data_IF_222141908600
#
_entry.id   IF_222141908600
#
_cell.length_a   1.000
_cell.length_b   1.000
_cell.length_c   1.000
_cell.angle_alpha   90.00
_cell.angle_beta   90.00
_cell.angle_gamma   90.00
#
_symmetry.space_group_name_H-M   'P 1'
#
loop_
_entity.id
_entity.type
_entity.pdbx_description
1 polymer ?
#
# COMPACT_ATOMS: atom_id res chain seq x y z
N UNK A 1 0.44 -9.27 -21.48
CA UNK A 1 -0.28 -10.20 -20.91
C UNK A 1 -1.00 -11.33 -21.43
N UNK A 2 -1.05 -12.35 -20.72
CA UNK A 2 -1.07 -13.56 -21.35
C UNK A 2 -2.19 -14.31 -20.36
N UNK A 3 -3.07 -13.50 -19.55
CA UNK A 3 -4.31 -14.62 -18.99
C UNK A 3 -5.69 -13.55 -19.11
N UNK A 4 -5.27 -12.95 -19.77
CA UNK A 4 -7.22 -12.51 -20.41
C UNK A 4 -7.57 -13.08 -21.27
N UNK A 5 -8.78 -13.54 -21.15
CA UNK A 5 -9.64 -14.57 -21.89
C UNK A 5 -10.86 -13.39 -22.72
N UNK A 6 -10.76 -13.34 -23.99
CA UNK A 6 -11.48 -12.42 -24.53
C UNK A 6 -12.59 -13.03 -24.69
N UNK A 7 -13.73 -12.61 -24.19
CA UNK A 7 -15.46 -13.15 -24.91
C UNK A 7 -15.90 -11.95 -25.77
N UNK A 8 -16.27 -12.69 -27.07
CA UNK A 8 -17.02 -11.53 -28.18
C UNK A 8 -18.04 -11.70 -27.74
N UNK A 9 -18.70 -10.13 -27.21
CA UNK A 9 -19.54 -10.48 -26.97
C UNK A 9 -20.62 -9.29 -28.61
N UNK A 10 -21.48 -9.49 -28.65
CA UNK A 10 -22.52 -8.89 -29.56
C UNK A 10 -23.38 -7.97 -28.93
N UNK A 11 -23.33 -6.70 -29.06
CA UNK A 11 -23.98 -5.83 -28.53
C UNK A 11 -25.17 -5.77 -29.66
N UNK A 12 -25.72 -6.13 -29.95
CA UNK A 12 -27.45 -5.78 -30.74
C UNK A 12 -27.58 -3.95 -30.48
N UNK A 13 -27.14 -2.94 -30.57
CA UNK A 13 -28.32 -1.55 -30.76
C UNK A 13 -29.08 -1.54 -31.96
N UNK A 14 -30.21 -1.03 -31.52
CA UNK A 14 -31.06 -1.19 -32.71
C UNK A 14 -31.08 0.66 -33.51
N UNK A 15 -30.11 0.41 -34.11
CA UNK A 15 -29.45 1.30 -35.00
C UNK A 15 -28.65 1.70 -35.53
N UNK A 16 -27.75 0.58 -35.86
CA UNK A 16 -26.77 -0.24 -36.77
C UNK A 16 -25.25 1.19 -36.55
N UNK A 17 -24.91 0.41 -35.74
CA UNK A 17 -23.19 0.75 -35.88
C UNK A 17 -22.99 -0.25 -34.99
N UNK A 18 -21.91 -1.76 -34.96
CA UNK A 18 -21.59 -2.49 -33.85
C UNK A 18 -20.72 -1.76 -33.19
N UNK A 19 -20.94 -1.10 -32.30
CA UNK A 19 -19.18 -0.91 -31.39
C UNK A 19 -19.21 -2.21 -30.94
N UNK A 20 -17.89 -3.05 -30.93
CA UNK A 20 -17.53 -4.37 -30.09
C UNK A 20 -16.37 -3.55 -29.27
N UNK A 21 -17.38 -3.53 -27.96
CA UNK A 21 -16.60 -3.57 -26.74
C UNK A 21 -15.69 -4.47 -26.66
N UNK A 22 -14.26 -5.17 -25.78
CA UNK A 22 -13.73 -5.64 -25.78
C UNK A 22 -13.62 -5.80 -24.23
N UNK A 23 -14.79 -7.10 -24.14
CA UNK A 23 -15.30 -7.28 -22.63
C UNK A 23 -13.73 -8.34 -22.47
N UNK A 24 -13.12 -7.94 -21.15
CA UNK A 24 -12.37 -9.01 -21.03
C UNK A 24 -12.22 -9.40 -19.49
N UNK A 25 -12.15 -10.54 -19.42
CA UNK A 25 -12.43 -11.45 -17.80
C UNK A 25 -10.98 -11.73 -17.19
N UNK A 26 -11.26 -10.80 -16.06
CA UNK A 26 -9.86 -11.26 -15.46
C UNK A 26 -9.88 -12.80 -14.45
N UNK A 27 -9.39 -13.66 -14.66
CA UNK A 27 -9.18 -14.86 -13.95
C UNK A 27 -8.11 -14.85 -13.10
N UNK A 28 -8.06 -14.37 -11.17
CA UNK A 28 -6.83 -14.37 -10.69
C UNK A 28 -6.28 -15.89 -10.37
N UNK A 29 -6.75 -16.96 -10.79
CA UNK A 29 -6.43 -18.48 -10.50
C UNK A 29 -5.34 -18.63 -11.54
N UNK A 30 -5.73 -18.13 -13.18
CA UNK A 30 -4.78 -18.42 -13.92
C UNK A 30 -3.47 -17.29 -14.18
N UNK A 31 -3.34 -16.88 -13.01
CA UNK A 31 -2.05 -15.71 -13.23
C UNK A 31 -0.34 -17.06 -12.93
N UNK A 32 0.40 -16.21 -13.66
CA UNK A 32 1.50 -17.42 -13.20
C UNK A 32 2.08 -17.21 -11.77
N UNK A 33 2.76 -18.08 -11.28
CA UNK A 33 2.92 -18.55 -9.75
C UNK A 33 4.73 -17.39 -9.61
N UNK A 34 5.17 -16.94 -10.99
CA UNK A 34 6.22 -16.74 -11.04
C UNK A 34 6.21 -14.81 -11.00
N UNK A 35 7.49 -14.67 -9.70
CA UNK A 35 7.54 -13.06 -9.90
C UNK A 35 7.98 -12.56 -11.25
N UNK A 36 7.63 -11.63 -11.99
CA UNK A 36 8.62 -10.61 -13.20
C UNK A 36 9.65 -10.81 -12.62
N UNK A 37 11.11 -10.73 -13.50
CA UNK A 37 12.04 -10.17 -13.03
C UNK A 37 12.39 -8.80 -12.79
N UNK A 38 11.71 -8.02 -13.63
CA UNK A 38 11.71 -6.46 -13.78
C UNK A 38 11.27 -6.14 -12.30
N UNK A 39 10.65 -6.72 -11.49
CA UNK A 39 10.31 -6.47 -10.02
C UNK A 39 11.64 -6.23 -9.36
N UNK A 40 12.44 -7.49 -9.48
CA UNK A 40 13.73 -7.39 -8.73
C UNK A 40 14.83 -6.43 -8.58
N UNK A 41 14.94 -5.89 -10.01
CA UNK A 41 15.52 -4.64 -10.31
C UNK A 41 15.28 -3.37 -9.99
N UNK A 42 14.03 -3.49 -9.15
CA UNK A 42 13.63 -1.75 -9.15
C UNK A 42 14.15 -1.89 -7.65
N UNK A 43 14.12 -0.38 -7.97
CA UNK A 43 14.97 0.68 -6.17
C UNK A 43 13.89 1.10 -5.54
N UNK A 44 13.51 0.38 -4.78
CA UNK A 44 12.41 0.95 -3.48
C UNK A 44 12.82 1.55 -3.07
N UNK A 45 12.26 2.87 -2.26
CA UNK A 45 12.39 3.72 -1.78
C UNK A 45 11.55 3.77 0.17
N UNK A 46 10.35 3.24 -0.05
CA UNK A 46 9.15 2.86 0.92
C UNK A 46 8.88 1.62 0.89
N UNK A 47 8.69 0.45 2.12
CA UNK A 47 8.16 -0.22 2.39
C UNK A 47 7.10 -0.39 3.62
N UNK A 48 5.97 -0.93 3.83
CA UNK A 48 5.24 -1.32 4.41
C UNK A 48 4.43 -2.84 4.92
N UNK A 49 4.25 -2.87 5.43
CA UNK A 49 3.18 -4.41 5.55
C UNK A 49 1.99 -4.43 6.58
N UNK A 50 1.10 -5.64 6.33
CA UNK A 50 0.00 -5.83 7.39
C UNK A 50 0.27 -7.07 7.48
N UNK A 51 0.53 -7.73 8.95
CA UNK A 51 1.30 -8.85 9.13
C UNK A 51 0.39 -9.30 10.27
N UNK A 52 -0.07 -10.99 9.94
CA UNK A 52 -1.08 -11.30 10.95
C UNK A 52 -0.05 -11.42 12.32
N UNK A 53 -0.78 -11.37 13.65
CA UNK A 53 -0.23 -11.68 14.81
C UNK A 53 0.25 -12.74 14.87
N UNK A 54 -0.76 -13.85 14.59
CA UNK A 54 -0.46 -15.23 14.90
C UNK A 54 0.04 -16.42 13.83
N UNK A 55 0.99 -16.89 13.90
CA UNK A 55 1.89 -17.77 12.83
C UNK A 55 1.00 -18.86 12.22
N UNK A 56 -0.25 -18.80 12.78
CA UNK A 56 -1.59 -19.75 11.82
C UNK A 56 -2.12 -19.29 11.10
N UNK A 57 -2.39 -17.97 10.56
CA UNK A 57 -3.24 -17.21 10.47
C UNK A 57 -2.73 -16.53 9.11
N UNK A 58 -3.42 -16.43 8.09
CA UNK A 58 -3.14 -15.86 6.48
C UNK A 58 -4.01 -15.19 6.03
N UNK A 59 -3.91 -14.47 5.07
CA UNK A 59 -4.87 -13.64 4.18
C UNK A 59 -5.22 -14.54 2.84
N UNK A 60 -6.66 -14.92 3.28
CA UNK A 60 -7.48 -15.53 2.34
C UNK A 60 -7.09 -15.39 1.12
N UNK A 61 -7.08 -15.64 -0.05
CA UNK A 61 -6.94 -16.01 -1.45
C UNK A 61 -8.22 -14.95 -1.71
N UNK A 62 -9.06 -14.99 -1.23
CA UNK A 62 -10.44 -13.88 -1.71
C UNK A 62 -10.07 -12.49 -1.56
N UNK A 63 -9.45 -12.37 -0.63
CA UNK A 63 -9.13 -11.03 0.48
C UNK A 63 -8.04 -9.92 -0.82
N UNK A 64 -6.76 -11.20 -1.58
CA UNK A 64 -5.91 -10.62 -2.68
C UNK A 64 -6.52 -10.44 -3.89
N UNK A 65 -7.85 -11.14 -4.23
CA UNK A 65 -8.37 -11.08 -5.71
C UNK A 65 -9.43 -9.62 -5.22
N UNK A 66 -9.98 -9.21 -4.20
CA UNK A 66 -10.43 -7.72 -4.33
C UNK A 66 -9.60 -7.02 -3.94
N UNK A 67 -8.54 -7.22 -3.18
CA UNK A 67 -7.64 -5.53 -2.96
C UNK A 67 -6.82 -5.88 -4.85
N UNK A 68 -6.41 -6.38 -5.42
CA UNK A 68 -5.93 -6.71 -6.73
C UNK A 68 -7.05 -5.84 -7.36
N UNK A 69 -7.82 -5.81 -7.84
CA UNK A 69 -8.88 -5.38 -8.86
C UNK A 69 -9.21 -4.45 -8.03
N UNK A 70 -9.59 -3.50 -7.31
CA UNK A 70 -9.94 -2.20 -7.06
C UNK A 70 -8.30 -1.35 -6.57
N UNK A 71 -7.09 -1.76 -6.40
CA UNK A 71 -6.34 -1.58 -6.85
C UNK A 71 -5.82 -0.79 -8.16
N UNK A 72 -5.93 -2.44 -9.07
CA UNK A 72 -5.90 -2.06 -10.58
C UNK A 72 -7.14 -0.78 -11.35
N UNK A 73 -8.13 -0.97 -10.93
CA UNK A 73 -9.43 -0.41 -11.17
C UNK A 73 -8.94 1.39 -10.91
N UNK A 74 -8.86 1.53 -9.47
CA UNK A 74 -8.54 3.02 -8.38
C UNK A 74 -7.19 3.55 -9.25
N UNK A 75 -6.32 2.58 -9.39
CA UNK A 75 -4.77 3.30 -9.14
C UNK A 75 -3.80 3.46 -10.11
N UNK A 76 -4.40 2.14 -10.96
CA UNK A 76 -3.56 1.45 -12.03
C UNK A 76 -4.19 2.00 -13.58
N UNK A 77 -4.90 2.74 -13.55
CA UNK A 77 -5.25 3.69 -14.73
C UNK A 77 -4.53 4.57 -15.39
N UNK A 78 -4.15 4.52 -16.71
CA UNK A 78 -4.04 6.30 -17.21
C UNK A 78 -5.25 6.29 -17.93
N UNK A 79 -5.90 7.55 -17.82
CA UNK A 79 -6.99 8.00 -18.44
C UNK A 79 -6.88 8.60 -19.52
N UNK A 80 -7.23 8.15 -20.61
CA UNK A 80 -7.75 9.07 -22.09
C UNK A 80 -8.40 8.29 -23.03
N UNK A 81 -9.86 9.07 -22.98
CA UNK A 81 -10.63 8.66 -24.25
C UNK A 81 -11.21 7.23 -23.84
N UNK A 82 -11.81 6.84 -22.22
CA UNK A 82 -12.33 5.64 -22.26
C UNK A 82 -11.67 4.15 -22.66
N UNK A 83 -10.36 4.47 -22.93
CA UNK A 83 -9.36 3.46 -23.58
C UNK A 83 -8.52 2.95 -21.98
N UNK A 84 -8.60 1.86 -21.19
CA UNK A 84 -7.55 1.53 -20.39
C UNK A 84 -6.37 1.35 -20.62
N UNK A 85 -5.63 2.13 -20.87
CA UNK A 85 -4.09 1.40 -21.05
C UNK A 85 -3.15 0.75 -19.35
N UNK A 86 -3.52 -0.02 -19.75
CA UNK A 86 -3.17 -1.14 -18.71
C UNK A 86 -1.89 -1.27 -18.41
N UNK A 87 -1.40 -0.36 -17.30
CA UNK A 87 0.09 -0.52 -17.04
C UNK A 87 0.19 -1.59 -15.60
N UNK A 88 -0.54 -2.25 -15.44
CA UNK A 88 -0.53 -3.41 -14.27
C UNK A 88 0.75 -4.50 -14.38
N UNK A 89 1.53 -5.18 -13.57
CA UNK A 89 1.70 -6.76 -14.00
C UNK A 89 1.60 -7.20 -13.10
N UNK A 90 0.42 -8.53 -13.56
CA UNK A 90 -0.11 -9.29 -11.84
C UNK A 90 0.99 -10.75 -12.20
N UNK A 91 0.64 -11.40 -11.20
CA UNK A 91 1.46 -12.34 -10.62
C UNK A 91 0.25 -13.30 -9.38
N UNK A 92 0.48 -14.44 -8.87
CA UNK A 92 -0.28 -15.09 -8.27
C UNK A 92 -1.12 -14.63 -6.77
N UNK A 93 0.33 -13.61 -6.40
CA UNK A 93 -0.06 -12.95 -5.32
C UNK A 93 0.57 -11.85 -5.16
N UNK A 94 0.65 -11.20 -6.12
CA UNK A 94 1.07 -9.73 -6.04
C UNK A 94 0.66 -9.11 -7.70
N UNK A 95 0.67 -7.63 -7.35
CA UNK A 95 0.56 -6.38 -8.51
C UNK A 95 1.19 -5.97 -8.39
N UNK A 96 1.99 -5.08 -9.51
CA UNK A 96 2.94 -4.02 -9.58
C UNK A 96 1.76 -2.86 -10.63
N UNK A 97 2.07 -1.80 -10.55
CA UNK A 97 1.44 -0.51 -11.55
C UNK A 97 2.64 0.31 -11.53
N UNK A 98 2.97 1.17 -12.74
CA UNK A 98 3.49 2.40 -12.91
C UNK A 98 2.36 3.32 -12.73
N UNK A 99 1.85 4.85 -12.28
CA UNK A 99 1.24 5.81 -12.30
C UNK A 99 1.34 6.27 -13.45
N UNK A 100 2.48 6.73 -14.06
CA UNK A 100 2.74 7.69 -14.99
C UNK A 100 3.05 9.14 -14.40
N UNK A 101 3.41 8.95 -13.30
CA UNK A 101 3.55 9.86 -12.57
C UNK A 101 4.95 10.18 -11.72
N UNK A 102 5.90 8.92 -12.26
CA UNK A 102 7.06 8.75 -11.28
C UNK A 102 7.19 8.17 -10.31
N UNK A 103 6.03 7.01 -9.93
CA UNK A 103 6.04 5.87 -8.86
C UNK A 103 5.19 4.67 -9.42
N UNK A 104 6.56 3.89 -9.00
CA UNK A 104 5.79 2.47 -8.84
C UNK A 104 5.58 1.47 -8.25
N UNK A 105 4.66 1.14 -8.12
CA UNK A 105 4.02 0.57 -6.65
C UNK A 105 3.67 -0.96 -6.70
N UNK A 106 4.07 -1.80 -5.78
CA UNK A 106 4.25 -3.37 -5.69
C UNK A 106 3.17 -3.68 -3.83
N UNK A 107 2.48 -4.28 -4.48
CA UNK A 107 1.56 -5.33 -3.36
C UNK A 107 1.56 -6.56 -3.55
N UNK A 108 2.20 -6.85 -2.87
CA UNK A 108 1.98 -8.56 -2.58
C UNK A 108 1.50 -9.30 -1.17
N UNK A 109 0.68 -10.63 -1.35
CA UNK A 109 0.60 -11.57 -0.22
C UNK A 109 1.84 -12.27 0.20
N UNK A 110 2.84 -12.26 0.96
CA UNK A 110 4.05 -13.14 1.34
C UNK A 110 3.59 -13.96 2.35
N UNK A 111 3.36 -15.41 2.23
CA UNK A 111 2.77 -16.75 2.71
C UNK A 111 3.38 -16.71 3.90
N UNK A 112 4.66 -16.88 3.60
CA UNK A 112 5.83 -17.36 4.41
C UNK A 112 5.99 -16.53 5.45
N UNK A 113 5.62 -14.96 5.41
CA UNK A 113 5.27 -14.09 6.31
C UNK A 113 4.10 -13.93 7.04
N UNK A 114 2.62 -14.08 6.25
CA UNK A 114 1.67 -13.84 7.08
C UNK A 114 1.00 -12.43 6.66
N UNK A 115 1.71 -11.80 5.29
CA UNK A 115 1.88 -10.40 5.16
C UNK A 115 1.60 -10.06 4.38
N UNK A 116 0.77 -8.71 4.15
CA UNK A 116 0.24 -8.09 2.61
C UNK A 116 1.53 -6.79 2.89
N UNK A 117 2.47 -7.02 1.64
CA UNK A 117 3.76 -6.59 1.84
C UNK A 117 3.35 -5.19 0.61
N UNK A 118 3.91 -3.60 1.13
CA UNK A 118 3.30 -2.91 0.03
C UNK A 118 4.79 -2.28 -0.12
N UNK A 119 4.98 -1.89 -1.60
CA UNK A 119 6.55 -1.24 -1.43
C UNK A 119 6.37 0.14 -2.54
N UNK A 120 7.06 0.89 -2.77
CA UNK A 120 6.97 1.83 -3.64
C UNK A 120 8.26 1.93 -4.47
N UNK A 121 8.15 2.59 -5.65
CA UNK A 121 9.68 2.98 -6.19
C UNK A 121 8.96 4.56 -6.54
N UNK A 122 10.39 5.12 -6.36
CA UNK A 122 10.10 7.01 -6.97
C UNK A 122 10.52 7.36 -7.69
N UNK A 123 10.92 7.84 -8.84
CA UNK A 123 11.44 8.74 -9.45
C UNK A 123 12.01 10.42 -8.65
N UNK A 124 13.20 10.82 -8.89
CA UNK A 124 13.75 12.44 -8.48
C UNK A 124 12.71 12.98 -9.03
N UNK A 125 12.36 13.52 -7.28
CA UNK A 125 11.58 15.24 -7.75
C UNK A 125 9.80 14.31 -7.43
N UNK A 126 9.72 13.29 -7.69
CA UNK A 126 8.21 12.39 -7.41
C UNK A 126 8.10 12.26 -5.69
N UNK A 127 8.76 12.95 -4.57
CA UNK A 127 8.14 12.04 -3.60
C UNK A 127 7.22 12.59 -3.06
N UNK A 128 6.32 14.00 -3.08
CA UNK A 128 5.16 14.28 -3.03
C UNK A 128 4.12 13.09 -3.09
N UNK A 129 3.70 12.99 -4.64
CA UNK A 129 3.15 11.95 -5.64
C UNK A 129 3.48 10.33 -4.72
N UNK A 130 4.52 10.35 -4.39
CA UNK A 130 4.89 8.72 -3.69
C UNK A 130 4.25 8.81 -2.58
N UNK A 131 4.17 9.62 -1.57
CA UNK A 131 3.47 10.24 0.02
C UNK A 131 2.16 10.12 -0.49
N UNK A 132 1.33 10.69 -1.47
CA UNK A 132 -0.13 10.76 -1.42
C UNK A 132 -0.29 8.88 -1.89
N UNK A 133 0.06 8.53 -3.05
CA UNK A 133 -0.20 7.60 -3.53
C UNK A 133 -0.47 6.19 -2.36
N UNK A 134 0.71 6.63 -1.61
CA UNK A 134 1.41 5.54 -0.55
C UNK A 134 0.09 5.35 0.89
N UNK A 135 -0.60 6.36 1.27
CA UNK A 135 -1.81 6.61 1.58
C UNK A 135 -2.98 6.17 1.16
N UNK A 136 -2.98 6.21 0.01
CA UNK A 136 -4.27 5.67 -0.87
C UNK A 136 -4.20 4.20 -0.67
N UNK A 137 -2.73 3.88 -1.20
CA UNK A 137 -3.17 2.28 -1.38
C UNK A 137 -2.96 1.89 0.05
N UNK A 138 -2.52 2.33 1.38
CA UNK A 138 -2.41 1.73 2.90
C UNK A 138 -3.95 2.10 2.95
N UNK A 139 -5.08 2.83 2.64
CA UNK A 139 -6.56 2.69 2.84
C UNK A 139 -6.96 1.54 1.93
N UNK A 140 -6.70 1.34 0.60
CA UNK A 140 -7.44 0.66 0.38
C UNK A 140 -6.56 -0.83 1.12
N UNK A 141 -6.06 -0.70 1.01
CA UNK A 141 -5.74 -2.34 2.09
C UNK A 141 -6.04 -2.37 3.32
N UNK A 142 -6.59 -1.22 4.30
CA UNK A 142 -6.87 -1.21 5.21
C UNK A 142 -8.27 -1.75 5.13
N UNK A 143 -9.31 -0.67 4.00
CA UNK A 143 -10.17 -1.09 3.68
C UNK A 143 -10.79 -2.76 3.57
N UNK A 144 -10.01 -3.08 2.12
CA UNK A 144 -10.58 -4.29 2.10
C UNK A 144 -10.36 -5.46 3.03
N UNK A 145 -9.62 -5.22 4.14
CA UNK A 145 -9.25 -5.88 5.55
C UNK A 145 -10.54 -5.75 6.25
N UNK A 146 -10.68 -4.65 7.04
CA UNK A 146 -12.00 -4.74 7.67
C UNK A 146 -13.18 -5.47 7.23
N UNK A 147 -13.42 -5.09 5.79
CA UNK A 147 -14.49 -5.72 4.83
C UNK A 147 -14.34 -7.02 4.33
N UNK A 148 -13.03 -7.43 4.61
CA UNK A 148 -13.02 -9.21 3.78
C UNK A 148 -12.79 -10.17 5.06
N UNK A 149 -12.07 -9.63 6.13
CA UNK A 149 -11.37 -10.76 7.01
C UNK A 149 -11.35 -9.87 8.36
N UNK A 150 -12.51 -9.13 8.77
CA UNK A 150 -12.12 -8.37 10.14
C UNK A 150 -12.20 -8.96 11.36
N UNK A 151 -11.96 -10.47 11.42
CA UNK A 151 -11.81 -11.35 12.39
C UNK A 151 -10.17 -11.72 12.46
N UNK A 152 -9.45 -11.03 11.50
CA UNK A 152 -7.93 -11.96 11.38
C UNK A 152 -7.13 -10.58 12.27
N UNK A 153 -6.60 -11.06 13.35
CA UNK A 153 -5.73 -10.23 13.97
C UNK A 153 -4.32 -9.88 13.58
N UNK A 154 -4.29 -8.60 13.25
CA UNK A 154 -3.23 -8.27 12.26
C UNK A 154 -2.33 -6.68 13.06
N UNK A 155 -0.72 -6.65 12.74
CA UNK A 155 -0.27 -5.37 12.95
C UNK A 155 0.48 -4.81 11.73
N UNK A 156 0.68 -3.18 12.03
CA UNK A 156 0.89 -2.69 10.82
C UNK A 156 2.94 -2.21 11.08
N UNK A 157 3.31 -2.45 9.99
CA UNK A 157 5.12 -1.78 10.10
C UNK A 157 5.22 -1.55 9.02
N UNK A 158 6.04 -0.50 9.51
CA UNK A 158 7.09 0.37 8.44
C UNK A 158 8.25 -0.94 7.94
N UNK A 159 8.95 -0.95 7.07
CA UNK A 159 10.14 -1.83 6.84
C UNK A 159 11.31 -0.34 6.95
N UNK A 160 12.32 -0.68 7.52
CA UNK A 160 13.90 0.28 7.60
C UNK A 160 14.09 0.41 6.20
N UNK A 161 14.26 1.54 5.40
CA UNK A 161 14.54 2.50 4.43
C UNK A 161 15.83 1.30 3.84
N UNK A 162 16.79 1.09 4.61
CA UNK A 162 18.34 0.63 4.65
C UNK A 162 17.58 -1.51 3.82
N UNK A 163 16.31 -1.50 4.78
CA UNK A 163 16.19 -2.83 4.33
C UNK A 163 14.85 -3.64 2.98
N UNK A 164 15.19 -2.12 1.95
CA UNK A 164 14.41 -2.68 1.14
C UNK A 164 14.71 -3.44 -0.20
N UNK A 165 15.41 -4.25 -0.05
CA UNK A 165 15.46 -5.02 -1.37
C UNK A 165 14.23 -5.72 -1.33
N UNK A 166 13.88 -5.98 -2.43
CA UNK A 166 13.03 -7.48 -2.88
C UNK A 166 13.34 -8.94 -3.74
N UNK A 167 13.34 -9.54 -4.01
CA UNK A 167 12.11 -9.80 -2.98
C UNK A 167 11.83 -10.15 -1.29
N UNK A 168 11.11 -9.70 -1.09
CA UNK A 168 11.02 -10.18 0.65
C UNK A 168 10.66 -11.71 0.95
N UNK A 169 12.08 -12.31 0.70
CA UNK A 169 12.00 -13.85 1.44
C UNK A 169 11.37 -13.97 2.65
N UNK A 170 11.83 -13.00 3.67
CA UNK A 170 11.65 -13.33 4.78
C UNK A 170 11.29 -11.85 6.05
N UNK A 171 10.32 -11.33 5.61
CA UNK A 171 9.63 -9.96 6.21
C UNK A 171 10.21 -9.97 7.66
N UNK A 172 10.07 -10.93 8.41
CA UNK A 172 10.07 -11.28 9.78
C UNK A 172 11.63 -10.99 10.24
N UNK A 173 12.23 -10.94 9.50
CA UNK A 173 14.17 -10.96 9.89
C UNK A 173 14.55 -9.47 9.80
N UNK A 174 13.57 -8.81 9.15
CA UNK A 174 13.87 -6.94 8.46
C UNK A 174 13.62 -6.34 9.77
N UNK A 175 14.17 -5.44 9.70
CA UNK A 175 14.42 -4.21 10.69
C UNK A 175 12.68 -3.62 10.19
N UNK A 176 12.27 -3.75 11.07
CA UNK A 176 10.53 -3.03 11.02
C UNK A 176 10.46 -2.43 12.13
N UNK A 177 9.54 -1.08 11.79
CA UNK A 177 9.08 0.24 12.98
C UNK A 177 7.64 -0.60 13.26
N UNK A 178 6.90 -1.17 13.86
CA UNK A 178 5.40 -0.87 14.36
C UNK A 178 4.46 0.53 14.38
N UNK A 179 3.64 1.02 13.18
CA UNK A 179 3.40 1.98 12.91
C UNK A 179 2.51 2.75 14.38
N UNK A 180 1.99 1.72 15.52
CA UNK A 180 1.92 2.44 16.78
C UNK A 180 3.11 3.09 17.53
N UNK A 181 4.58 2.81 17.38
CA UNK A 181 5.01 2.98 17.81
C UNK A 181 5.82 4.47 17.30
N UNK A 182 5.66 4.43 15.69
CA UNK A 182 5.93 5.65 14.74
C UNK A 182 5.31 6.60 15.44
N UNK A 183 4.05 6.46 15.20
CA UNK A 183 2.84 7.75 15.38
C UNK A 183 2.97 7.83 17.17
N UNK A 184 2.99 7.15 17.85
CA UNK A 184 3.47 7.36 19.40
C UNK A 184 4.47 8.48 19.40
N UNK A 185 5.99 8.05 19.13
CA UNK A 185 7.01 8.80 18.95
C UNK A 185 6.59 10.23 18.38
N UNK A 186 6.01 10.26 16.84
CA UNK A 186 5.55 11.43 16.66
C UNK A 186 4.81 12.70 17.42
N UNK A 187 3.73 11.89 18.27
CA UNK A 187 2.89 12.55 18.85
C UNK A 187 3.32 13.27 19.83
N UNK A 188 4.16 12.57 20.66
CA UNK A 188 5.56 12.84 21.98
C UNK A 188 6.95 13.65 21.14
N UNK A 189 6.78 14.07 20.32
CA UNK A 189 7.56 14.76 19.81
C UNK A 189 9.24 14.25 19.63
N UNK A 190 9.05 12.99 19.91
CA UNK A 190 10.04 12.26 19.90
C UNK A 190 11.05 12.29 18.58
N UNK A 191 12.79 12.35 18.73
CA UNK A 191 13.33 12.64 17.50
C UNK A 191 13.63 11.12 16.69
N UNK A 192 13.45 10.42 17.43
CA UNK A 192 14.17 8.77 16.96
C UNK A 192 13.14 7.90 17.39
N UNK A 193 13.27 6.68 17.54
CA UNK A 193 12.57 5.24 17.25
C UNK A 193 13.98 4.11 17.63
N UNK A 194 13.74 3.43 18.93
CA UNK A 194 14.62 2.13 18.75
C UNK A 194 13.91 1.01 18.49
N UNK A 195 14.36 0.31 17.74
CA UNK A 195 13.65 -0.82 17.07
C UNK A 195 13.47 -1.82 18.36
N UNK A 196 12.97 -3.21 17.94
CA UNK A 196 12.44 -4.12 19.11
C UNK A 196 13.14 -4.76 19.67
N UNK A 197 14.59 -4.82 18.75
CA UNK A 197 16.02 -5.38 19.78
C UNK A 197 16.55 -3.92 20.80
N UNK A 198 16.56 -3.11 20.89
CA UNK A 198 17.06 -2.26 21.69
C UNK A 198 18.42 -1.82 21.48
N UNK A 199 18.14 -2.01 19.85
CA UNK A 199 20.25 -1.75 19.53
C UNK A 199 20.55 -0.58 18.38
N UNK A 200 19.28 -0.34 18.37
CA UNK A 200 19.68 0.62 16.47
C UNK A 200 18.31 2.02 17.22
N UNK A 201 18.47 2.76 17.48
CA UNK A 201 18.11 4.31 17.23
C UNK A 201 18.10 4.88 15.73
N UNK A 202 17.09 4.95 15.66
CA UNK A 202 16.75 5.42 13.84
C UNK A 202 16.20 7.23 14.09
N UNK A 203 16.08 7.20 13.21
CA UNK A 203 15.71 9.07 13.68
C UNK A 203 13.78 8.79 12.54
N UNK A 204 13.30 9.46 13.17
CA UNK A 204 11.93 9.58 12.20
C UNK A 204 11.51 9.98 10.80
N UNK A 205 13.01 10.88 10.73
CA UNK A 205 13.09 11.71 9.66
C UNK A 205 13.75 10.64 8.25
N UNK A 206 14.64 9.35 9.46
CA UNK A 206 15.13 8.73 8.35
C UNK A 206 14.15 7.45 7.80
N UNK A 207 12.54 7.25 8.84
CA UNK A 207 12.21 5.99 8.61
C UNK A 207 11.26 6.81 7.69
N UNK A 208 10.54 7.94 7.28
CA UNK A 208 9.62 8.65 6.83
C UNK A 208 10.12 10.20 6.30
N UNK A 209 10.99 10.05 5.22
CA UNK A 209 11.63 11.10 4.78
C UNK A 209 10.92 12.05 3.99
N UNK A 210 10.21 12.10 3.78
CA UNK A 210 9.35 12.56 2.71
C UNK A 210 8.30 13.50 3.86
N UNK A 211 8.16 12.59 4.78
CA UNK A 211 6.97 13.21 5.37
C UNK A 211 6.92 14.17 6.28
N UNK A 212 6.02 15.04 6.51
CA UNK A 212 5.60 16.53 6.88
C UNK A 212 5.22 16.05 8.83
N UNK A 213 5.97 15.56 9.56
CA UNK A 213 5.76 15.06 10.87
C UNK A 213 5.26 16.03 11.98
N UNK A 214 4.77 17.48 11.60
CA UNK A 214 4.21 18.31 11.88
C UNK A 214 2.48 18.21 11.55
N UNK A 215 2.50 17.46 10.51
CA UNK A 215 0.92 17.63 10.12
C UNK A 215 0.56 16.58 10.15
N UNK A 216 0.09 15.53 11.38
CA UNK A 216 0.48 14.16 12.34
C UNK A 216 -0.83 13.50 11.33
N UNK A 217 -2.40 14.24 11.34
CA UNK A 217 -3.59 14.21 10.63
C UNK A 217 -3.24 13.79 9.12
N UNK A 218 -2.39 13.92 8.76
CA UNK A 218 -1.80 13.79 6.95
C UNK A 218 -1.39 12.91 7.10
N UNK A 219 -0.56 12.56 7.74
CA UNK A 219 0.75 11.22 7.77
C UNK A 219 0.08 9.74 6.94
N UNK A 220 0.67 9.61 5.82
CA UNK A 220 0.24 8.96 4.80
C UNK A 220 0.26 7.32 5.65
N UNK A 221 0.97 7.12 6.74
CA UNK A 221 0.66 4.97 7.14
C UNK A 221 -0.46 5.66 8.09
N UNK A 222 -1.46 6.63 8.07
CA UNK A 222 -2.98 6.49 8.80
C UNK A 222 -3.80 5.95 7.79
N UNK A 223 -3.27 6.06 6.23
CA UNK A 223 -3.80 5.48 5.36
C UNK A 223 -5.76 6.45 5.26
N UNK A 224 -5.29 6.94 6.04
CA UNK A 224 -6.77 7.96 5.71
C UNK A 224 -7.82 7.80 6.98
N UNK A 225 -7.30 7.11 7.72
CA UNK A 225 -7.49 6.79 9.35
C UNK A 225 -7.32 7.94 9.90
N UNK A 226 -8.03 7.79 11.35
CA UNK A 226 -7.97 8.77 12.22
C UNK A 226 -7.10 8.36 13.22
N UNK A 227 -6.13 9.41 13.71
CA UNK A 227 -4.91 9.01 14.22
C UNK A 227 -5.29 8.24 15.27
N UNK A 228 -6.76 8.35 16.64
CA UNK A 228 -7.32 7.66 17.40
C UNK A 228 -7.40 6.23 17.24
N UNK A 229 -7.58 5.78 15.99
CA UNK A 229 -7.54 4.75 15.53
C UNK A 229 -6.58 3.72 15.66
N UNK A 230 -5.57 4.43 15.08
CA UNK A 230 -3.78 3.59 15.09
C UNK A 230 -3.45 3.57 16.92
N UNK A 231 -3.50 5.04 17.64
CA UNK A 231 -2.57 4.69 18.69
C UNK A 231 -4.34 5.01 19.69
N UNK A 232 -4.45 3.98 19.99
CA UNK A 232 -5.58 3.70 21.10
C UNK A 232 -5.26 4.37 22.61
N UNK A 233 -6.49 5.49 23.02
CA UNK A 233 -6.06 6.47 23.40
C UNK A 233 -5.57 5.96 24.87
N UNK A 234 -4.46 5.80 25.78
CA UNK A 234 -4.60 5.22 26.68
C UNK A 234 -4.61 7.31 27.12
N UNK A 235 -6.03 7.40 27.63
CA UNK A 235 -6.52 8.75 28.64
C UNK A 235 -5.60 10.21 28.83
N UNK A 236 -4.69 10.04 28.00
CA UNK A 236 -3.54 11.73 28.05
C UNK A 236 -4.20 12.74 27.24
N UNK A 237 -4.97 11.85 25.62
CA UNK A 237 -5.24 13.55 25.36
C UNK A 237 -6.82 13.89 25.90
N UNK A 238 -6.24 14.38 26.88
CA UNK A 238 -7.39 15.58 27.50
C UNK A 238 -6.90 17.12 26.32
N UNK A 239 -6.12 17.49 26.21
CA UNK A 239 -6.26 18.98 25.42
C UNK A 239 -7.13 19.45 23.86
N UNK A 240 -7.59 19.92 23.49
CA UNK A 240 -8.30 19.94 22.34
C UNK A 240 -7.07 20.29 21.49
N UNK A 241 -7.55 20.29 20.25
CA UNK A 241 -5.71 20.81 19.64
C UNK A 241 -6.23 22.18 19.12
N UNK A 242 -6.29 23.19 19.60
CA UNK A 242 -6.37 24.77 19.24
C UNK A 242 -6.29 25.09 17.82
N UNK A 243 -6.76 25.34 17.30
CA UNK A 243 -7.18 25.73 15.67
C UNK A 243 -5.68 27.05 15.84
N UNK A 244 -4.71 26.78 14.97
CA UNK A 244 -4.03 28.13 14.51
C UNK A 244 -4.59 29.13 13.63
N UNK A 245 -5.37 30.21 14.15
CA UNK A 245 -5.92 30.84 13.67
C UNK A 245 -4.43 31.95 12.99
N UNK A 246 -4.11 31.93 11.41
CA UNK A 246 -3.16 32.67 10.76
C UNK A 246 -3.75 34.14 11.08
N UNK A 247 -3.04 34.58 11.72
CA UNK A 247 -3.44 35.98 11.80
C UNK A 247 -1.98 36.73 10.45
N UNK A 248 -3.25 37.61 9.59
CA UNK A 248 -2.77 38.67 8.45
C UNK A 248 -1.59 39.53 9.20
N UNK A 249 0.02 39.33 8.39
CA UNK A 249 1.04 40.84 8.74
C UNK A 249 1.47 41.03 7.22
#
# INVERSE_FOLDING_TARGET
MTNLHQLAVEEEEEGGTERRGERLLFFPCLLSTDRPDEMTSQVYQFGWCLQCTSKHHFFPPRYFHVLSLRLAYKMALPQEDDKLKRRCTFWKNGLYWFNGHGVGSLVEIVDESQCVLVMMSCEKGYSDNMVSLRRDVIGEVMSVYKESCPSLEVKEFVIDPKELAYPVNTPRERTVYSVKAVMSAIVKREDFLVNATGTRCTGLKEILPDESLSDISNLSLLGGHDIKEVIEVTEEFKTPLTPIKLGML
#
